data_IF_561158343601
#
_entry.id   IF_561158343601
#
_cell.length_a   1.000
_cell.length_b   1.000
_cell.length_c   1.000
_cell.angle_alpha   90.00
_cell.angle_beta   90.00
_cell.angle_gamma   90.00
#
_symmetry.space_group_name_H-M   'P 1'
#
loop_
_entity.id
_entity.type
_entity.pdbx_description
1 polymer ?
#
# COMPACT_ATOMS: atom_id res chain seq x y z
N UNK A 1 -38.77 19.98 -1.00
CA UNK A 1 -38.62 19.13 -2.13
C UNK A 1 -37.56 17.89 -1.42
N UNK A 2 -38.65 16.90 -1.83
CA UNK A 2 -38.07 15.13 -1.67
C UNK A 2 -37.47 15.00 -2.83
N UNK A 3 -35.96 14.81 -2.52
CA UNK A 3 -35.51 13.59 -3.65
C UNK A 3 -34.87 13.07 -2.25
N UNK A 4 -35.88 11.42 -2.68
CA UNK A 4 -35.54 10.42 -2.13
C UNK A 4 -34.51 9.88 -3.28
N UNK A 5 -33.15 9.97 -2.42
CA UNK A 5 -31.82 9.05 -3.31
C UNK A 5 -32.18 7.75 -3.54
N UNK A 6 -33.03 7.79 -4.84
CA UNK A 6 -33.09 6.17 -5.39
C UNK A 6 -31.15 5.78 -5.12
N UNK A 7 -30.71 4.78 -4.23
CA UNK A 7 -29.99 4.59 -4.80
C UNK A 7 -29.42 3.77 -6.08
N UNK A 8 -29.17 4.48 -6.79
CA UNK A 8 -29.04 4.16 -8.40
C UNK A 8 -28.08 3.04 -8.65
N UNK A 9 -28.58 1.57 -8.86
CA UNK A 9 -27.67 0.37 -8.43
C UNK A 9 -26.72 0.65 -9.50
N UNK A 10 -25.79 0.94 -9.06
CA UNK A 10 -24.62 1.37 -9.96
C UNK A 10 -23.83 0.11 -10.44
N UNK A 11 -23.70 0.02 -12.19
CA UNK A 11 -23.64 -1.27 -13.33
C UNK A 11 -22.46 -1.90 -12.30
N UNK A 12 -22.56 -3.68 -12.67
CA UNK A 12 -22.08 -4.48 -11.66
C UNK A 12 -21.65 -5.57 -13.47
N UNK A 13 -20.14 -4.83 -13.83
CA UNK A 13 -20.04 -5.30 -14.90
C UNK A 13 -18.46 -6.52 -14.70
N UNK A 14 -18.46 -7.75 -14.87
CA UNK A 14 -17.41 -8.27 -15.05
C UNK A 14 -15.92 -7.98 -16.24
N UNK A 15 -14.95 -7.30 -15.05
CA UNK A 15 -13.94 -7.04 -15.97
C UNK A 15 -12.45 -7.49 -15.78
N UNK A 16 -11.91 -7.92 -16.99
CA UNK A 16 -10.68 -8.82 -16.95
C UNK A 16 -9.64 -7.70 -16.26
N UNK A 17 -8.46 -8.21 -15.76
CA UNK A 17 -7.84 -7.77 -14.99
C UNK A 17 -6.72 -6.79 -16.22
N UNK A 18 -5.98 -5.64 -16.13
CA UNK A 18 -5.17 -5.35 -16.66
C UNK A 18 -4.52 -5.54 -16.30
N UNK A 19 -2.92 -5.43 -17.64
CA UNK A 19 -1.25 -6.02 -17.58
C UNK A 19 -1.24 -5.43 -16.17
N UNK A 20 -0.81 -3.79 -16.20
CA UNK A 20 -0.32 -3.08 -15.22
C UNK A 20 -0.96 -3.64 -13.67
N UNK A 21 -2.64 -3.76 -13.53
CA UNK A 21 -2.78 -4.24 -12.32
C UNK A 21 -2.04 -6.11 -11.58
N UNK A 22 -1.45 -6.60 -12.64
CA UNK A 22 -1.01 -7.95 -12.72
C UNK A 22 0.23 -7.47 -11.97
N UNK A 23 0.70 -6.71 -12.73
CA UNK A 23 2.14 -5.77 -12.66
C UNK A 23 2.69 -5.58 -11.22
N UNK A 24 1.62 -4.78 -10.63
CA UNK A 24 1.53 -4.37 -9.53
C UNK A 24 1.43 -5.18 -8.58
N UNK A 25 0.11 -6.40 -8.61
CA UNK A 25 0.25 -7.28 -7.62
C UNK A 25 1.36 -8.20 -7.67
N UNK A 26 2.22 -8.44 -8.41
CA UNK A 26 2.80 -9.25 -8.39
C UNK A 26 4.01 -8.26 -7.81
N UNK A 27 4.45 -7.48 -7.86
CA UNK A 27 5.19 -6.36 -7.30
C UNK A 27 5.30 -6.25 -5.87
N UNK A 28 3.72 -6.29 -5.70
CA UNK A 28 3.20 -6.24 -4.01
C UNK A 28 3.36 -7.46 -3.06
N UNK A 29 3.23 -8.91 -4.05
CA UNK A 29 3.40 -10.65 -3.31
C UNK A 29 5.04 -10.27 -3.37
N UNK A 30 6.10 -10.22 -4.27
CA UNK A 30 7.38 -10.08 -4.08
C UNK A 30 7.62 -9.38 -2.89
N UNK A 31 7.06 -8.07 -2.44
CA UNK A 31 7.58 -7.09 -1.43
C UNK A 31 6.90 -8.11 0.05
N UNK A 32 5.72 -8.60 0.08
CA UNK A 32 4.82 -9.76 1.50
C UNK A 32 6.07 -10.87 1.43
N UNK A 33 6.41 -11.40 0.22
CA UNK A 33 7.46 -12.24 0.18
C UNK A 33 9.09 -11.94 0.83
N UNK A 34 9.37 -11.20 0.45
CA UNK A 34 10.39 -10.23 0.66
C UNK A 34 10.78 -10.21 1.91
N UNK A 35 9.79 -9.83 2.50
CA UNK A 35 9.28 -8.83 4.20
C UNK A 35 9.28 -10.66 5.35
N UNK A 36 8.70 -11.68 4.51
CA UNK A 36 8.98 -12.76 5.29
C UNK A 36 10.22 -13.55 5.09
N UNK A 37 10.75 -13.60 3.97
CA UNK A 37 12.09 -14.59 3.86
C UNK A 37 13.13 -13.94 4.55
N UNK A 38 13.30 -12.77 4.70
CA UNK A 38 14.16 -11.87 4.98
C UNK A 38 14.62 -11.95 6.12
N UNK A 39 13.89 -11.42 7.20
CA UNK A 39 14.17 -11.72 8.50
C UNK A 39 14.59 -12.93 9.19
N UNK A 40 14.19 -13.76 8.81
CA UNK A 40 14.07 -15.60 9.27
C UNK A 40 15.72 -15.95 8.30
N UNK A 41 16.02 -15.42 7.32
CA UNK A 41 17.42 -15.88 7.23
C UNK A 41 18.66 -14.75 7.78
N UNK A 42 18.22 -13.95 7.99
CA UNK A 42 18.97 -13.22 8.98
C UNK A 42 18.91 -12.93 10.29
N UNK A 43 17.96 -13.99 11.24
CA UNK A 43 17.65 -14.42 12.79
C UNK A 43 18.82 -14.04 12.99
N UNK A 44 19.70 -15.21 12.75
CA UNK A 44 20.80 -15.65 13.84
C UNK A 44 21.68 -14.61 13.93
N UNK A 45 21.98 -13.61 12.61
CA UNK A 45 23.19 -12.12 12.99
C UNK A 45 22.24 -11.11 13.90
N UNK A 46 21.21 -11.39 13.95
CA UNK A 46 20.08 -10.03 14.40
C UNK A 46 20.99 -9.96 15.86
N UNK A 47 21.36 -8.86 16.61
CA UNK A 47 21.68 -8.94 17.91
C UNK A 47 20.18 -8.58 18.65
N UNK A 48 20.25 -8.77 19.81
CA UNK A 48 19.12 -9.04 20.99
C UNK A 48 18.40 -7.98 20.61
N UNK A 49 18.92 -6.72 20.82
CA UNK A 49 17.93 -5.38 20.23
C UNK A 49 17.93 -4.96 19.37
N UNK A 50 16.77 -4.61 18.38
CA UNK A 50 16.53 -3.69 17.36
C UNK A 50 16.16 -2.38 17.53
N UNK A 51 16.35 -1.56 16.31
CA UNK A 51 15.46 -0.14 16.30
C UNK A 51 13.65 -0.44 15.87
N UNK A 52 12.87 0.11 16.92
CA UNK A 52 11.77 -0.36 17.20
C UNK A 52 10.66 0.73 17.48
N UNK A 53 10.88 2.24 17.52
CA UNK A 53 10.52 3.28 16.78
C UNK A 53 11.33 4.11 16.31
N UNK A 54 11.02 5.23 15.58
CA UNK A 54 11.53 6.06 14.66
C UNK A 54 10.94 7.83 15.19
N UNK A 55 11.36 8.38 15.28
CA UNK A 55 11.10 10.09 15.83
C UNK A 55 10.64 10.94 14.31
N UNK A 56 10.28 11.82 14.06
CA UNK A 56 9.87 12.50 12.96
C UNK A 56 10.93 12.89 11.99
N UNK A 57 12.18 12.86 12.27
CA UNK A 57 13.22 13.30 11.75
C UNK A 57 14.04 12.18 11.13
N UNK A 58 12.97 10.79 11.28
CA UNK A 58 13.36 9.43 10.45
C UNK A 58 14.92 8.71 12.05
N UNK A 59 15.19 9.19 13.07
CA UNK A 59 16.29 8.80 13.39
C UNK A 59 15.30 7.42 15.08
N UNK A 60 16.19 6.63 15.18
CA UNK A 60 15.86 5.61 16.39
C UNK A 60 15.69 6.27 17.48
N UNK A 61 14.52 6.14 18.33
CA UNK A 61 14.03 6.52 19.28
C UNK A 61 13.60 5.61 20.70
N UNK A 62 13.27 4.52 19.88
CA UNK A 62 13.40 3.38 20.99
C UNK A 62 14.07 1.94 19.97
N UNK A 63 14.69 1.21 21.07
CA UNK A 63 14.89 0.00 20.68
C UNK A 63 14.10 -1.48 21.22
N UNK A 64 13.96 -2.28 20.67
CA UNK A 64 13.14 -3.11 21.12
C UNK A 64 13.80 -4.86 20.81
N UNK A 65 13.32 -5.80 21.30
CA UNK A 65 14.00 -7.04 21.30
C UNK A 65 13.95 -7.54 20.09
N UNK A 66 14.64 -8.06 19.49
CA UNK A 66 14.62 -9.09 17.58
C UNK A 66 13.59 -9.48 17.66
N UNK A 67 12.52 -9.68 18.40
CA UNK A 67 11.47 -10.40 17.92
C UNK A 67 10.59 -9.79 17.40
N UNK A 68 10.28 -8.31 17.89
CA UNK A 68 9.60 -6.99 17.18
C UNK A 68 9.74 -6.99 15.81
N UNK A 69 10.52 -7.37 15.33
CA UNK A 69 10.89 -7.85 13.57
C UNK A 69 9.73 -8.38 12.95
N UNK A 70 9.18 -9.45 13.63
CA UNK A 70 8.02 -10.49 12.77
C UNK A 70 6.69 -9.48 12.94
N UNK A 71 6.53 -7.96 14.19
CA UNK A 71 5.43 -7.90 13.97
C UNK A 71 4.49 -6.93 12.83
N UNK A 72 5.53 -6.73 11.74
CA UNK A 72 5.47 -5.77 10.80
C UNK A 72 5.14 -7.08 9.48
N UNK A 73 5.27 -8.36 9.77
CA UNK A 73 5.04 -9.45 8.74
C UNK A 73 3.19 -9.77 8.23
N UNK A 74 2.34 -9.48 9.98
CA UNK A 74 0.80 -9.99 9.78
C UNK A 74 0.33 -8.65 9.44
N UNK A 75 0.79 -7.25 9.89
CA UNK A 75 0.86 -6.02 9.51
C UNK A 75 0.74 -6.01 7.44
N UNK A 76 1.61 -5.79 7.06
CA UNK A 76 1.90 -6.15 5.79
C UNK A 76 1.23 -7.43 5.27
N UNK A 77 0.71 -8.56 5.95
CA UNK A 77 -0.11 -9.46 5.13
C UNK A 77 -1.82 -9.16 5.16
N UNK A 78 -2.02 -8.65 6.05
CA UNK A 78 -2.91 -8.02 6.33
C UNK A 78 -3.42 -6.90 5.75
N UNK A 79 -2.25 -6.18 5.50
CA UNK A 79 -2.97 -4.92 4.35
C UNK A 79 -2.87 -5.08 3.04
N UNK A 80 -2.10 -5.78 2.72
CA UNK A 80 -2.15 -6.79 1.31
C UNK A 80 -3.32 -6.93 1.03
N UNK A 81 -3.82 -8.36 2.16
CA UNK A 81 -5.26 -8.83 1.56
C UNK A 81 -6.61 -7.66 1.53
N UNK A 82 -6.27 -6.79 2.76
CA UNK A 82 -7.49 -5.78 3.75
C UNK A 82 -7.86 -5.16 1.82
N UNK A 83 -6.44 -4.94 1.11
CA UNK A 83 -6.58 -3.87 -0.40
C UNK A 83 -6.92 -4.95 -1.11
N UNK A 84 -6.55 -5.81 -1.26
CA UNK A 84 -6.90 -6.59 -2.01
C UNK A 84 -8.75 -7.16 -2.58
N UNK A 85 -9.04 -7.61 -1.40
CA UNK A 85 -10.47 -7.73 -0.75
C UNK A 85 -11.20 -6.40 -1.48
N UNK A 86 -10.62 -4.90 -1.46
CA UNK A 86 -11.64 -3.90 -1.36
C UNK A 86 -11.26 -3.79 -2.92
N UNK A 87 -10.39 -3.91 -3.42
CA UNK A 87 -10.16 -3.95 -4.98
C UNK A 87 -11.12 -4.94 -6.16
N UNK A 88 -11.68 -5.60 -5.45
CA UNK A 88 -12.56 -6.76 -5.68
C UNK A 88 -13.95 -6.24 -6.16
N UNK A 89 -14.44 -5.18 -5.79
CA UNK A 89 -15.89 -4.19 -5.47
C UNK A 89 -15.36 -2.61 -5.90
N UNK A 90 -14.69 -2.67 -6.96
CA UNK A 90 -14.93 -1.06 -7.67
C UNK A 90 -16.10 -0.02 -7.28
N UNK A 91 -17.42 -1.06 -7.68
CA UNK A 91 -18.58 -0.23 -7.78
C UNK A 91 -19.03 0.21 -6.50
N UNK A 92 -18.51 -0.53 -5.09
CA UNK A 92 -18.44 -0.16 -4.04
C UNK A 92 -17.49 1.40 -3.30
N UNK A 93 -16.50 1.55 -4.31
CA UNK A 93 -15.67 3.01 -4.19
C UNK A 93 -16.79 4.11 -4.26
N UNK A 94 -16.01 5.66 -3.62
CA UNK A 94 -16.65 6.64 -3.80
C UNK A 94 -16.02 7.48 -5.19
N UNK A 95 -17.01 7.61 -5.85
CA UNK A 95 -16.62 8.25 -7.06
C UNK A 95 -17.09 9.50 -7.02
N UNK A 96 -16.43 10.82 -7.42
CA UNK A 96 -17.04 12.15 -7.34
C UNK A 96 -17.96 12.78 -8.28
N UNK A 97 -18.05 11.79 -9.20
CA UNK A 97 -19.69 11.86 -10.16
C UNK A 97 -20.28 10.37 -10.25
N UNK A 98 -21.55 10.65 -10.97
CA UNK A 98 -22.23 9.76 -11.53
C UNK A 98 -21.50 8.42 -12.34
N UNK A 99 -21.96 7.24 -11.52
CA UNK A 99 -21.22 6.19 -12.66
C UNK A 99 -22.91 5.42 -13.35
N UNK A 100 -22.41 5.78 -14.88
CA UNK A 100 -23.07 4.92 -15.92
C UNK A 100 -22.68 3.90 -16.71
N UNK A 101 -23.88 3.04 -17.14
CA UNK A 101 -23.34 2.25 -17.96
C UNK A 101 -22.64 2.07 -19.14
N UNK A 102 -22.36 3.62 -19.04
CA UNK A 102 -21.10 4.01 -20.61
C UNK A 102 -20.02 4.74 -20.22
N UNK A 103 -19.42 4.87 -19.14
CA UNK A 103 -18.69 5.22 -18.32
C UNK A 103 -17.48 4.06 -17.29
N UNK A 104 -18.51 3.36 -17.25
CA UNK A 104 -18.41 2.13 -15.51
C UNK A 104 -16.95 1.57 -15.71
N UNK A 105 -17.10 0.80 -17.03
CA UNK A 105 -15.76 0.10 -17.13
C UNK A 105 -14.08 0.94 -17.38
N UNK A 106 -14.46 2.09 -18.14
CA UNK A 106 -13.40 2.88 -17.50
C UNK A 106 -13.08 3.65 -16.15
N UNK A 107 -14.01 3.87 -15.72
CA UNK A 107 -13.74 4.89 -13.99
C UNK A 107 -13.55 3.02 -13.06
N UNK A 108 -14.29 2.27 -13.19
CA UNK A 108 -13.89 0.93 -12.56
C UNK A 108 -12.14 0.46 -12.84
N UNK A 109 -11.86 0.61 -14.01
CA UNK A 109 -10.38 0.41 -14.05
C UNK A 109 -9.33 1.37 -13.75
N UNK A 110 -9.75 3.04 -13.69
CA UNK A 110 -9.09 3.96 -13.33
C UNK A 110 -8.96 3.67 -11.75
N UNK A 111 -10.12 3.28 -11.28
CA UNK A 111 -10.20 2.95 -9.74
C UNK A 111 -9.61 2.10 -9.19
N UNK A 112 -9.87 0.98 -9.85
CA UNK A 112 -8.63 -0.27 -9.61
C UNK A 112 -7.36 -0.73 -9.56
N UNK A 113 -6.80 0.37 -10.90
CA UNK A 113 -5.16 0.42 -11.01
C UNK A 113 -5.11 1.33 -9.65
N UNK A 114 -5.50 2.56 -9.29
CA UNK A 114 -5.41 3.35 -8.01
C UNK A 114 -4.65 2.61 -7.10
N UNK A 115 -5.67 1.71 -6.27
CA UNK A 115 -6.03 0.70 -5.60
C UNK A 115 -4.69 -0.20 -5.90
N UNK A 116 -4.00 -0.63 -6.58
CA UNK A 116 -3.60 -1.58 -6.59
C UNK A 116 -1.83 -0.78 -6.87
N UNK A 117 -1.85 0.21 -7.04
CA UNK A 117 -0.15 1.17 -7.22
C UNK A 117 -0.15 1.27 -5.98
N UNK A 118 -1.16 1.73 -4.89
CA UNK A 118 -1.33 2.29 -3.35
C UNK A 118 -1.01 0.81 -2.73
N UNK A 119 -1.66 -0.28 -2.56
CA UNK A 119 -1.22 -1.67 -2.28
C UNK A 119 0.38 -1.80 -2.43
N UNK A 120 0.90 -1.47 -3.45
CA UNK A 120 2.09 -2.13 -3.85
C UNK A 120 3.04 -0.98 -2.98
N UNK A 121 2.75 0.25 -3.37
CA UNK A 121 3.41 1.31 -2.35
C UNK A 121 3.35 1.18 -1.02
N UNK A 122 2.30 0.61 -0.59
CA UNK A 122 1.94 0.61 1.31
C UNK A 122 2.97 -0.48 1.55
N UNK A 123 2.91 -1.83 0.69
CA UNK A 123 3.82 -2.83 0.82
C UNK A 123 5.72 -2.70 1.06
N UNK A 124 5.43 -2.11 -0.02
CA UNK A 124 6.69 -1.59 -0.16
C UNK A 124 7.78 -0.67 0.61
N UNK A 125 6.37 0.45 1.30
CA UNK A 125 7.30 1.24 2.38
C UNK A 125 7.44 0.55 3.64
N UNK A 126 6.05 -0.82 4.14
CA UNK A 126 6.84 -1.57 5.39
C UNK A 126 7.65 -2.47 5.22
N UNK A 127 8.07 -3.10 3.99
CA UNK A 127 9.32 -3.80 3.62
C UNK A 127 10.62 -3.26 3.55
N UNK A 128 10.75 -1.87 3.21
CA UNK A 128 11.85 -0.86 3.44
C UNK A 128 11.97 -0.33 5.50
N UNK A 129 11.18 -0.04 5.79
CA UNK A 129 11.34 -0.08 7.43
C UNK A 129 11.97 -1.17 7.82
N UNK A 130 11.27 -2.31 7.88
CA UNK A 130 12.00 -3.55 7.95
C UNK A 130 13.38 -3.63 7.79
N UNK A 131 13.36 -3.72 6.51
CA UNK A 131 15.11 -3.85 6.08
C UNK A 131 15.80 -2.77 6.41
N UNK A 132 15.61 -1.47 6.82
CA UNK A 132 16.06 -0.52 7.23
C UNK A 132 16.39 -0.57 9.05
N UNK A 133 15.27 -1.05 9.68
CA UNK A 133 15.11 -1.53 11.38
C UNK A 133 16.60 -3.01 11.03
N UNK A 134 16.86 -4.24 9.86
CA UNK A 134 17.64 -5.02 10.17
C UNK A 134 19.04 -3.83 9.84
N UNK A 135 19.03 -3.30 8.98
CA UNK A 135 20.46 -2.57 8.81
C UNK A 135 21.12 -1.76 10.30
N UNK A 136 20.11 -1.07 10.50
CA UNK A 136 20.53 -0.55 11.95
C UNK A 136 20.73 -0.93 13.11
N UNK A 137 19.82 -2.14 12.98
CA UNK A 137 20.69 -3.24 14.43
C UNK A 137 21.84 -3.99 13.57
N UNK A 138 22.29 -4.02 12.77
CA UNK A 138 23.59 -4.94 12.26
C UNK A 138 24.88 -3.37 12.49
N UNK A 139 24.22 -2.32 13.02
CA UNK A 139 25.30 -1.11 13.48
C UNK A 139 25.85 -0.22 12.01
N UNK A 140 25.11 0.00 11.14
CA UNK A 140 25.10 0.54 9.68
C UNK A 140 24.47 2.41 10.62
N UNK A 141 24.53 2.50 11.55
CA UNK A 141 23.65 4.12 11.87
C UNK A 141 22.64 4.33 11.25
N UNK A 142 21.88 4.18 10.54
CA UNK A 142 21.13 4.08 9.40
C UNK A 142 19.74 4.09 10.11
N UNK A 143 19.39 5.53 10.38
CA UNK A 143 18.02 5.58 10.68
C UNK A 143 16.80 5.62 9.26
N UNK A 144 15.71 5.87 9.78
CA UNK A 144 15.15 5.93 8.16
C UNK A 144 15.18 7.38 7.23
N UNK A 145 15.07 8.15 7.79
CA UNK A 145 15.84 9.66 7.42
C UNK A 145 15.04 10.34 7.03
N UNK A 146 14.80 11.47 7.35
CA UNK A 146 13.33 12.56 6.81
C UNK A 146 13.67 12.70 5.00
N UNK A 147 13.89 11.90 4.19
CA UNK A 147 13.20 12.05 2.77
C UNK A 147 12.79 10.66 2.28
N UNK A 148 13.01 9.84 3.28
CA UNK A 148 11.89 8.45 3.22
C UNK A 148 10.68 9.02 3.43
N UNK A 149 10.51 9.17 5.06
CA UNK A 149 9.14 9.86 5.57
C UNK A 149 8.66 10.52 4.78
N UNK A 150 9.65 11.90 3.88
CA UNK A 150 8.22 12.65 2.79
C UNK A 150 8.01 12.10 1.99
N UNK A 151 8.84 10.94 1.32
CA UNK A 151 8.40 9.86 0.16
C UNK A 151 7.30 9.12 0.56
N UNK A 152 7.15 8.70 1.95
CA UNK A 152 6.17 7.71 2.19
C UNK A 152 5.32 8.39 2.18
N UNK A 153 4.56 9.35 2.36
CA UNK A 153 3.68 10.49 2.69
C UNK A 153 3.28 11.23 1.08
N UNK A 154 4.33 11.83 0.73
CA UNK A 154 3.96 12.29 -1.10
C UNK A 154 3.56 11.33 -1.73
N UNK A 155 4.50 10.35 -2.00
CA UNK A 155 3.91 9.65 -3.10
C UNK A 155 2.54 8.90 -3.18
N UNK A 156 2.33 8.14 -1.74
CA UNK A 156 1.00 7.80 -2.24
C UNK A 156 -0.66 9.19 -2.51
N UNK A 157 0.18 10.07 -1.94
CA UNK A 157 -0.61 11.61 -2.41
C UNK A 157 -0.62 11.81 -4.34
N UNK A 158 0.45 11.60 -4.48
CA UNK A 158 0.72 12.01 -5.95
C UNK A 158 -0.17 10.61 -6.53
N UNK A 159 0.08 9.44 -6.47
CA UNK A 159 -0.55 8.98 -6.95
C UNK A 159 -2.13 8.82 -7.06
N UNK A 160 -2.98 9.63 -5.45
CA UNK A 160 -4.63 9.59 -5.63
C UNK A 160 -4.50 11.13 -6.55
N UNK A 161 -4.25 11.74 -6.34
CA UNK A 161 -4.64 12.68 -7.39
C UNK A 161 -4.19 12.18 -9.23
N UNK A 162 -3.34 11.69 -9.35
CA UNK A 162 -3.24 11.70 -10.47
C UNK A 162 -4.17 10.63 -11.10
N UNK A 163 -4.44 8.89 -10.04
CA UNK A 163 -5.83 8.10 -10.76
C UNK A 163 -7.14 9.52 -10.57
N UNK A 164 -6.99 10.13 -9.68
CA UNK A 164 -8.66 10.74 -9.38
C UNK A 164 -8.11 11.88 -10.87
N UNK A 165 -7.55 12.48 -11.15
CA UNK A 165 -7.54 13.57 -12.11
C UNK A 165 -7.64 13.12 -13.63
N UNK A 166 -7.02 11.50 -13.90
CA UNK A 166 -7.46 10.68 -14.92
C UNK A 166 -9.23 10.22 -14.98
N UNK A 167 -9.48 9.95 -13.61
CA UNK A 167 -10.62 9.84 -13.56
C UNK A 167 -11.81 10.81 -14.49
N UNK A 168 -11.61 12.24 -13.85
CA UNK A 168 -12.15 13.25 -14.49
C UNK A 168 -11.80 13.31 -15.76
N UNK A 169 -10.61 12.89 -16.52
CA UNK A 169 -10.90 12.77 -17.78
C UNK A 169 -11.43 11.95 -18.66
N UNK A 170 -11.92 11.58 -17.92
CA UNK A 170 -12.13 10.36 -18.31
C UNK A 170 -13.61 10.37 -18.48
N UNK A 171 -14.33 11.39 -17.83
CA UNK A 171 -16.10 11.65 -17.31
C UNK A 171 -17.06 11.44 -18.41
#
# INVERSE_FOLDING_TARGET
>A
MNESSSKEKRPRIQMHRSLLENIFDIGAIIGVVASLIYPVIIWSSLPSKIPAHYNIQGQVDRWGSKGEIFLLVPVIILMYIFLTIINRYPHKFNYPFAITEQNAEIQYQIARLMVQSLKAEVIWNFAYIQWRTIEGAMGKELGLGIGFILISILLPLVTLIFYIWQAFKAK
#
